data_IF_461285913799
#
_entry.id   IF_461285913799
#
_cell.length_a   1.000
_cell.length_b   1.000
_cell.length_c   1.000
_cell.angle_alpha   90.00
_cell.angle_beta   90.00
_cell.angle_gamma   90.00
#
_symmetry.space_group_name_H-M   'P 1'
#
loop_
_entity.id
_entity.type
_entity.pdbx_description
1 polymer ?
#
# COMPACT_ATOMS: atom_id res chain seq x y z
N UNK A 1 -12.65 -1.96 3.85
CA UNK A 1 -12.82 -3.60 2.89
C UNK A 1 -12.06 -4.57 3.04
N UNK A 2 -10.43 -4.10 2.96
CA UNK A 2 -10.00 -5.34 3.12
C UNK A 2 -9.82 -6.08 4.37
N UNK A 3 -9.67 -5.45 5.53
CA UNK A 3 -9.78 -5.99 7.09
C UNK A 3 -11.12 -6.83 6.85
N UNK A 4 -12.17 -6.42 6.58
CA UNK A 4 -13.18 -7.24 6.54
C UNK A 4 -13.59 -8.48 5.93
N UNK A 5 -13.04 -8.25 4.75
CA UNK A 5 -12.90 -9.05 3.83
C UNK A 5 -12.12 -10.46 4.28
N UNK A 6 -10.61 -9.94 4.46
CA UNK A 6 -9.87 -10.88 5.06
C UNK A 6 -10.43 -11.45 6.51
N UNK A 7 -10.50 -10.85 7.19
CA UNK A 7 -11.16 -11.67 8.55
C UNK A 7 -12.00 -12.77 8.02
N UNK A 8 -13.33 -12.14 7.15
CA UNK A 8 -14.20 -13.06 6.90
C UNK A 8 -13.81 -14.87 5.77
N UNK A 9 -12.95 -13.99 5.13
CA UNK A 9 -12.65 -15.13 4.07
C UNK A 9 -11.04 -16.52 4.91
N UNK A 10 -10.62 -15.31 5.73
CA UNK A 10 -9.16 -16.09 6.30
C UNK A 10 -8.85 -15.73 7.47
N UNK A 11 -9.62 -16.39 8.85
CA UNK A 11 -10.26 -15.93 9.56
C UNK A 11 -8.70 -16.26 10.63
N UNK A 12 -7.85 -16.73 10.39
CA UNK A 12 -6.62 -17.37 11.18
C UNK A 12 -4.87 -16.34 10.21
N UNK A 13 -5.94 -14.71 9.77
CA UNK A 13 -4.98 -14.14 9.41
C UNK A 13 -4.40 -12.99 10.62
N UNK A 14 -3.53 -12.60 10.97
CA UNK A 14 -3.71 -11.57 11.85
C UNK A 14 -3.26 -10.21 10.77
N UNK A 15 -3.78 -9.43 11.19
CA UNK A 15 -3.59 -7.93 10.21
C UNK A 15 -3.10 -7.01 11.22
N UNK A 16 -1.92 -6.12 11.04
CA UNK A 16 -1.35 -5.24 11.70
C UNK A 16 -2.04 -3.69 10.73
N UNK A 17 -2.58 -2.89 11.21
CA UNK A 17 -2.95 -1.85 10.54
C UNK A 17 -1.80 -0.71 10.86
N UNK A 18 -1.17 0.12 9.65
CA UNK A 18 -0.09 1.21 10.09
C UNK A 18 -1.50 2.41 9.32
N UNK A 19 -1.72 3.03 10.18
CA UNK A 19 -2.79 4.14 9.69
C UNK A 19 -1.95 5.26 8.86
N UNK A 20 -1.52 5.85 7.77
CA UNK A 20 -0.95 6.47 6.73
C UNK A 20 -2.21 7.43 6.16
N UNK A 21 -1.44 8.63 5.65
CA UNK A 21 -2.17 9.51 4.91
C UNK A 21 -2.01 9.56 3.62
N UNK A 22 -2.98 9.33 2.72
CA UNK A 22 -3.02 8.60 1.40
C UNK A 22 -2.87 9.59 0.23
N UNK A 23 -3.22 10.75 0.80
CA UNK A 23 -3.29 11.81 -0.13
C UNK A 23 -2.98 13.67 -0.01
N UNK A 24 -2.49 14.11 -0.59
CA UNK A 24 -2.16 15.75 0.18
C UNK A 24 -0.79 15.88 0.45
N UNK A 25 -0.61 17.08 0.94
CA UNK A 25 1.03 17.37 1.51
C UNK A 25 1.39 16.47 2.63
N UNK A 26 2.60 15.70 2.35
CA UNK A 26 3.16 14.58 3.52
C UNK A 26 2.74 13.45 3.43
N UNK A 27 1.90 13.33 2.59
CA UNK A 27 1.59 11.74 2.07
C UNK A 27 2.47 10.84 1.65
N UNK A 28 3.34 11.30 0.82
CA UNK A 28 4.30 9.90 0.09
C UNK A 28 5.30 9.89 1.43
N UNK A 29 5.66 10.66 1.90
CA UNK A 29 6.61 10.80 3.16
C UNK A 29 6.34 9.87 4.32
N UNK A 30 5.00 9.97 4.70
CA UNK A 30 4.14 8.93 6.15
C UNK A 30 4.18 7.78 5.22
N UNK A 31 3.85 7.18 3.93
CA UNK A 31 4.14 6.17 3.32
C UNK A 31 5.24 5.13 3.41
N UNK A 32 6.36 5.71 3.01
CA UNK A 32 7.69 5.68 2.74
C UNK A 32 7.87 5.32 4.24
N UNK A 33 7.76 6.72 5.21
CA UNK A 33 8.14 5.92 6.55
C UNK A 33 7.19 4.82 7.22
N UNK A 34 6.44 4.76 6.57
CA UNK A 34 5.36 3.13 7.12
C UNK A 34 5.89 2.25 7.11
N UNK A 35 6.60 2.26 5.56
CA UNK A 35 7.03 1.12 4.93
C UNK A 35 8.47 0.73 5.83
N UNK A 36 9.03 1.37 5.56
CA UNK A 36 10.10 1.33 6.54
C UNK A 36 10.29 0.89 8.12
N UNK A 37 9.00 1.35 8.89
CA UNK A 37 8.89 0.78 9.99
C UNK A 37 8.19 -0.19 10.18
N UNK A 38 7.61 -1.04 8.94
CA UNK A 38 7.15 -2.43 9.28
C UNK A 38 8.10 -3.45 8.97
N UNK A 39 9.17 -2.68 7.69
CA UNK A 39 10.47 -3.49 7.89
C UNK A 39 11.33 -3.42 8.50
N UNK A 40 11.09 -2.94 9.29
CA UNK A 40 11.95 -3.36 10.96
C UNK A 40 11.33 -4.28 11.86
N UNK A 41 10.26 -4.77 11.25
CA UNK A 41 9.67 -6.18 11.93
C UNK A 41 9.79 -7.12 11.42
N UNK A 42 10.44 -8.46 11.99
CA UNK A 42 10.42 -9.55 11.44
C UNK A 42 9.47 -10.65 12.32
N UNK A 43 8.39 -10.16 12.44
CA UNK A 43 6.87 -10.72 12.56
C UNK A 43 5.63 -10.30 11.40
N UNK A 44 6.14 -9.99 10.06
CA UNK A 44 5.32 -9.45 9.07
C UNK A 44 6.01 -10.55 7.91
N UNK A 45 4.81 -11.27 7.15
CA UNK A 45 5.09 -12.17 6.30
C UNK A 45 5.20 -11.20 4.82
N UNK A 46 4.31 -10.24 4.88
CA UNK A 46 4.17 -9.14 3.69
C UNK A 46 3.43 -7.40 4.08
N UNK A 47 3.37 -6.84 3.15
CA UNK A 47 2.70 -5.38 3.27
C UNK A 47 1.69 -5.47 1.98
N UNK A 48 0.30 -4.58 2.42
CA UNK A 48 -0.80 -4.20 1.48
C UNK A 48 -0.64 -2.65 2.02
N UNK A 49 -0.59 -2.28 0.37
CA UNK A 49 -0.48 -0.86 0.22
C UNK A 49 -2.00 -0.19 0.01
N UNK A 50 -2.76 0.37 0.81
CA UNK A 50 -4.17 0.44 0.35
C UNK A 50 -4.85 1.97 0.17
N UNK A 51 -4.95 2.12 -1.53
CA UNK A 51 -6.20 3.48 -0.91
C UNK A 51 -7.47 3.03 -2.07
N UNK A 52 -8.61 3.66 -1.99
CA UNK A 52 -9.83 3.38 -2.54
C UNK A 52 -9.35 3.97 -4.03
N UNK A 53 -10.20 4.51 -4.42
CA UNK A 53 -10.58 5.03 -6.37
C UNK A 53 -10.86 6.88 -5.50
N UNK A 54 -10.37 7.48 -7.04
CA UNK A 54 -10.44 8.48 -6.74
C UNK A 54 -9.62 9.38 -8.12
N UNK A 55 -9.30 10.94 -8.41
CA UNK A 55 -8.78 11.25 -9.16
C UNK A 55 -6.68 10.97 -9.16
N UNK A 56 -6.71 11.19 -10.31
CA UNK A 56 -5.03 10.60 -10.59
C UNK A 56 -4.24 11.84 -9.48
N UNK A 57 -4.40 12.85 -9.33
CA UNK A 57 -4.31 13.88 -8.51
C UNK A 57 -3.82 13.42 -6.75
N UNK A 58 -5.10 12.66 -6.38
CA UNK A 58 -5.51 12.10 -5.76
C UNK A 58 -4.74 10.69 -5.17
N UNK A 59 -4.11 10.25 -6.48
CA UNK A 59 -3.25 8.80 -6.25
C UNK A 59 -1.97 9.26 -6.30
N UNK A 60 -1.44 11.46 -6.51
CA UNK A 60 -0.64 11.73 -6.76
C UNK A 60 1.00 11.12 -6.07
N UNK A 61 0.62 10.82 -4.52
CA UNK A 61 1.42 10.25 -3.57
C UNK A 61 2.22 8.91 -4.26
N UNK A 62 1.59 8.03 -4.35
CA UNK A 62 2.09 6.45 -4.73
C UNK A 62 2.93 7.13 -6.70
N UNK A 63 3.31 8.01 -6.86
CA UNK A 63 4.00 8.46 -7.89
C UNK A 63 5.07 8.70 -7.73
N UNK A 64 5.33 9.51 -6.53
CA UNK A 64 6.58 9.75 -6.17
C UNK A 64 7.78 8.83 -5.49
N UNK A 65 8.71 9.58 -6.25
CA UNK A 65 9.89 8.88 -5.64
C UNK A 65 10.58 8.05 -4.40
N UNK A 66 9.95 8.85 -3.56
CA UNK A 66 10.23 8.13 -2.44
C UNK A 66 9.06 7.47 -1.93
N UNK A 67 8.32 6.99 -2.21
CA UNK A 67 7.35 5.96 -2.62
C UNK A 67 7.86 5.01 -3.14
N UNK A 68 8.34 4.93 -4.46
CA UNK A 68 8.46 4.28 -5.53
C UNK A 68 10.23 3.64 -5.10
N UNK A 69 10.89 4.04 -4.21
CA UNK A 69 12.31 3.71 -3.65
C UNK A 69 11.55 2.73 -2.35
N UNK A 70 10.66 3.45 -1.43
CA UNK A 70 10.83 2.80 -0.64
C UNK A 70 10.15 1.06 -0.53
N UNK A 71 8.63 1.41 -1.70
CA UNK A 71 8.58 -0.03 -1.93
C UNK A 71 9.35 -1.10 -2.48
N UNK A 72 10.63 -0.43 -3.80
CA UNK A 72 11.70 -1.45 -4.21
C UNK A 72 12.64 -1.92 -3.18
N UNK A 73 12.75 -1.02 -2.19
CA UNK A 73 13.73 -1.60 -0.88
C UNK A 73 13.21 -1.99 0.10
N UNK A 74 12.22 -2.69 -0.22
CA UNK A 74 11.18 -3.19 0.60
C UNK A 74 11.72 -4.51 1.20
N UNK A 75 12.14 -5.50 2.05
CA UNK A 75 12.62 -6.76 2.43
C UNK A 75 11.14 -7.31 2.43
N UNK A 76 9.83 -7.04 2.94
CA UNK A 76 8.30 -7.99 3.01
C UNK A 76 8.09 -7.73 1.74
N UNK A 77 7.65 -8.68 0.87
CA UNK A 77 7.13 -8.70 -0.05
C UNK A 77 5.26 -7.70 -0.41
N UNK A 78 5.01 -6.56 -1.30
CA UNK A 78 4.66 -5.75 -1.24
C UNK A 78 3.24 -5.99 -2.12
N UNK A 79 2.32 -5.54 -1.85
CA UNK A 79 1.02 -5.83 -2.57
C UNK A 79 0.37 -4.63 -2.74
N UNK A 80 0.52 -3.34 -4.16
CA UNK A 80 -0.30 -2.57 -4.29
C UNK A 80 -1.54 -2.99 -4.54
N UNK A 81 -2.57 -1.79 -3.78
CA UNK A 81 -3.80 -1.96 -4.00
C UNK A 81 -4.46 -0.15 -4.16
N UNK A 82 -3.80 0.21 -5.09
CA UNK A 82 -4.29 1.76 -5.34
C UNK A 82 -5.24 1.85 -6.35
N UNK A 83 -6.47 2.46 -6.13
CA UNK A 83 -7.42 2.66 -6.67
C UNK A 83 -7.91 1.42 -7.89
N UNK A 84 -9.06 1.71 -8.66
CA UNK A 84 -9.70 0.68 -9.64
C UNK A 84 -8.46 0.20 -10.55
N UNK A 85 -9.42 -0.59 -11.31
CA UNK A 85 -8.47 -1.71 -12.28
C UNK A 85 -7.74 -0.57 -13.26
N UNK A 86 -8.47 0.92 -13.73
CA UNK A 86 -7.96 1.62 -14.44
C UNK A 86 -7.02 2.73 -13.87
N UNK A 87 -6.56 2.76 -12.79
CA UNK A 87 -5.71 3.52 -11.78
C UNK A 87 -4.69 3.04 -12.12
N UNK A 88 -3.46 3.40 -12.07
CA UNK A 88 -2.14 2.80 -12.19
C UNK A 88 -1.44 3.85 -12.27
N UNK A 89 0.04 3.53 -11.12
CA UNK A 89 0.90 4.22 -10.56
C UNK A 89 2.21 3.91 -10.37
N UNK A 90 3.13 4.46 -10.14
CA UNK A 90 4.35 3.97 -9.83
C UNK A 90 4.93 2.89 -9.11
N UNK A 91 4.18 3.16 -7.82
CA UNK A 91 3.64 2.28 -7.12
C UNK A 91 3.39 1.02 -7.10
N UNK A 92 2.82 0.51 -8.42
CA UNK A 92 1.67 -0.84 -9.32
C UNK A 92 3.10 -1.38 -9.46
N UNK A 93 3.81 -0.54 -10.53
CA UNK A 93 5.15 -0.93 -11.24
C UNK A 93 5.93 -1.55 -10.11
N UNK A 94 6.04 -1.27 -9.21
CA UNK A 94 7.42 -1.41 -8.28
C UNK A 94 7.03 -2.56 -6.95
N UNK A 95 5.97 -2.64 -6.74
CA UNK A 95 5.22 -3.91 -6.01
C UNK A 95 5.01 -5.80 -6.98
N UNK A 96 5.64 -5.89 -5.60
CA UNK A 96 5.63 -7.56 -6.32
C UNK A 96 4.44 -7.83 -6.86
N UNK A 97 3.20 -7.47 -6.54
CA UNK A 97 1.54 -7.56 -6.68
C UNK A 97 1.25 -6.16 -6.86
N UNK A 98 0.12 -6.37 -8.00
CA UNK A 98 -1.18 -5.57 -8.29
C UNK A 98 -2.32 -6.10 -7.79
N UNK A 99 -3.44 -5.53 -7.29
CA UNK A 99 -4.31 -5.87 -6.82
C UNK A 99 -5.59 -4.71 -6.71
N UNK A 100 -6.47 -4.62 -7.60
CA UNK A 100 -7.34 -3.44 -7.96
C UNK A 100 -7.99 -3.31 -6.41
N UNK A 101 -8.58 -2.43 -6.18
CA UNK A 101 -9.35 -2.52 -4.59
C UNK A 101 -10.55 -2.84 -5.37
N UNK A 102 -11.13 -3.95 -4.63
CA UNK A 102 -12.68 -4.12 -5.49
C UNK A 102 -14.12 -2.83 -5.14
N UNK A 103 -14.47 -2.57 -6.07
CA UNK A 103 -15.70 -1.91 -5.90
C UNK A 103 -16.34 -2.43 -4.97
#
# INVERSE_FOLDING_TARGET
DIITTVSRRFPGVDILLYPTKVQGEGAAEEIARNIARANQRDDLDLLIIGRGGGSIEDLWAFNEEIVVRAIFESRLPVISSVGHETDVTLADFVADRRAATPT
#
